data_IF_515838589323
#
_entry.id   IF_515838589323
#
_cell.length_a   1.000
_cell.length_b   1.000
_cell.length_c   1.000
_cell.angle_alpha   90.00
_cell.angle_beta   90.00
_cell.angle_gamma   90.00
#
_symmetry.space_group_name_H-M   'P 1'
#
loop_
_entity.id
_entity.type
_entity.pdbx_description
1 polymer ?
#
# COMPACT_ATOMS: atom_id res chain seq x y z
N UNK A 1 -30.97 -0.50 5.62
CA UNK A 1 -30.30 -0.50 4.29
C UNK A 1 -28.83 -0.24 5.01
N UNK A 2 -28.28 -1.21 5.67
CA UNK A 2 -26.78 -0.79 6.83
C UNK A 2 -26.12 -0.55 5.80
N UNK A 3 -25.49 0.57 5.34
CA UNK A 3 -24.50 1.39 4.73
C UNK A 3 -23.13 0.35 4.72
N UNK A 4 -22.89 -0.52 3.69
CA UNK A 4 -21.70 -1.94 3.44
C UNK A 4 -20.49 -0.73 4.08
N UNK A 5 -19.77 -1.36 5.22
CA UNK A 5 -18.27 -0.31 5.60
C UNK A 5 -17.49 -1.30 4.46
N UNK A 6 -16.77 -0.42 3.48
CA UNK A 6 -15.42 -0.78 2.88
C UNK A 6 -14.00 -0.81 3.79
N UNK A 7 -13.41 -1.83 4.10
CA UNK A 7 -12.62 -1.59 5.18
C UNK A 7 -10.96 -1.51 4.05
N UNK A 8 -9.90 -0.06 4.32
CA UNK A 8 -8.97 -0.43 4.36
C UNK A 8 -7.83 -0.53 5.57
N UNK A 9 -6.71 -1.24 4.76
CA UNK A 9 -5.95 -1.49 5.19
C UNK A 9 -4.45 -0.89 5.18
N UNK A 10 -3.99 -0.35 5.70
CA UNK A 10 -2.94 0.60 5.30
C UNK A 10 -1.52 -0.59 6.04
N UNK A 11 -0.67 -0.57 5.24
CA UNK A 11 0.61 -0.83 5.53
C UNK A 11 2.14 0.46 4.68
N UNK A 12 3.61 0.01 5.60
CA UNK A 12 4.26 1.00 4.61
C UNK A 12 5.05 0.24 4.83
N UNK A 13 5.87 -0.11 5.79
CA UNK A 13 7.03 -1.19 5.93
C UNK A 13 6.86 -2.57 5.66
N UNK A 14 7.29 -3.61 5.02
CA UNK A 14 7.47 -4.85 5.55
C UNK A 14 8.89 -5.34 5.87
N UNK A 15 9.17 -5.20 7.40
CA UNK A 15 10.18 -5.57 7.96
C UNK A 15 10.09 -6.19 9.15
N UNK A 16 11.63 -6.52 9.40
CA UNK A 16 11.56 -7.30 11.09
C UNK A 16 11.98 -5.75 12.45
N UNK A 17 12.12 -4.56 11.65
CA UNK A 17 12.01 -3.51 12.66
C UNK A 17 11.54 -3.54 14.17
N UNK A 18 9.93 -4.08 14.04
CA UNK A 18 9.89 -3.42 15.23
C UNK A 18 8.79 -2.42 15.42
N UNK A 19 9.27 -1.09 14.10
CA UNK A 19 8.58 0.20 13.72
C UNK A 19 7.15 0.10 14.37
N UNK A 20 6.79 1.08 14.38
CA UNK A 20 5.31 1.22 14.21
C UNK A 20 4.51 1.44 13.54
N UNK A 21 5.47 1.40 12.14
CA UNK A 21 5.29 1.59 10.83
C UNK A 21 5.50 0.47 10.24
N UNK A 22 6.05 -0.82 10.34
CA UNK A 22 6.36 -2.07 9.96
C UNK A 22 5.30 -3.17 10.23
N UNK A 23 5.32 -3.88 9.38
CA UNK A 23 4.68 -5.27 9.60
C UNK A 23 5.57 -6.84 9.10
N UNK A 24 5.74 -7.44 10.07
CA UNK A 24 6.60 -8.36 9.45
C UNK A 24 5.88 -9.17 8.25
N UNK A 25 7.05 -9.36 7.51
CA UNK A 25 6.35 -10.03 6.05
C UNK A 25 5.58 -11.07 6.29
N UNK A 26 5.80 -12.13 7.49
CA UNK A 26 5.30 -13.32 7.87
C UNK A 26 3.45 -12.91 8.91
N UNK A 27 3.59 -11.79 9.15
CA UNK A 27 2.34 -11.50 9.14
C UNK A 27 1.43 -10.78 8.41
N UNK A 28 1.97 -10.33 7.38
CA UNK A 28 1.77 -9.46 6.36
C UNK A 28 0.65 -10.78 5.42
N UNK A 29 1.94 -11.76 5.19
CA UNK A 29 1.32 -13.05 4.45
C UNK A 29 0.39 -14.05 5.40
N UNK A 30 0.41 -13.77 6.57
CA UNK A 30 -1.02 -14.44 7.05
C UNK A 30 -2.50 -13.88 7.15
N UNK A 31 -2.33 -12.18 7.50
CA UNK A 31 -3.30 -11.57 6.88
C UNK A 31 -4.32 -11.60 5.62
N UNK A 32 -3.39 -11.88 4.55
CA UNK A 32 -3.79 -11.82 3.46
C UNK A 32 -4.35 -13.14 3.09
N UNK A 33 -3.62 -14.13 3.30
CA UNK A 33 -4.07 -15.83 3.35
C UNK A 33 -5.60 -15.67 4.12
N UNK A 34 -5.16 -15.15 5.07
CA UNK A 34 -7.06 -15.41 6.26
C UNK A 34 -8.06 -14.59 5.20
N UNK A 35 -7.67 -13.04 4.92
CA UNK A 35 -8.71 -12.31 4.20
C UNK A 35 -8.82 -13.66 2.50
N UNK A 36 -8.39 -13.90 2.05
CA UNK A 36 -8.78 -15.37 1.40
C UNK A 36 -9.56 -15.94 1.43
N UNK A 37 -9.11 -16.67 2.61
CA UNK A 37 -9.47 -17.76 3.23
C UNK A 37 -10.89 -17.63 3.52
N UNK A 38 -11.45 -16.41 3.99
CA UNK A 38 -12.31 -16.00 4.55
C UNK A 38 -13.22 -15.45 3.06
N UNK A 39 -12.78 -15.33 1.91
CA UNK A 39 -13.47 -15.47 0.66
C UNK A 39 -13.56 -13.90 0.19
N UNK A 40 -12.55 -13.07 1.02
CA UNK A 40 -12.87 -11.27 0.74
C UNK A 40 -11.97 -11.29 -0.76
N UNK A 41 -11.96 -10.37 -1.20
CA UNK A 41 -11.72 -9.96 -2.85
C UNK A 41 -11.14 -8.01 -2.40
N UNK A 42 -10.24 -8.10 -3.25
CA UNK A 42 -9.64 -6.84 -2.82
C UNK A 42 -9.67 -5.64 -3.86
N UNK A 43 -10.31 -4.38 -3.83
CA UNK A 43 -10.17 -3.05 -4.63
C UNK A 43 -9.37 -2.40 -5.25
N UNK A 44 -8.72 -1.62 -5.77
CA UNK A 44 -8.13 -0.89 -6.13
C UNK A 44 -8.67 0.50 -5.33
N UNK A 45 -7.81 0.97 -4.54
CA UNK A 45 -8.80 2.66 -4.17
C UNK A 45 -9.60 3.33 -5.14
N UNK A 46 -8.79 3.44 -6.71
CA UNK A 46 -9.50 3.82 -7.65
C UNK A 46 -10.88 3.88 -8.04
N UNK A 47 -10.81 2.48 -8.07
CA UNK A 47 -12.26 1.50 -8.04
C UNK A 47 -13.07 1.91 -7.19
N UNK A 48 -12.80 1.89 -5.56
CA UNK A 48 -13.41 2.24 -4.46
C UNK A 48 -14.05 3.41 -4.66
N UNK A 49 -13.13 4.46 -5.15
CA UNK A 49 -13.72 6.29 -5.03
C UNK A 49 -14.55 6.06 -6.06
N UNK A 50 -14.49 5.28 -7.09
CA UNK A 50 -15.27 5.19 -8.13
C UNK A 50 -16.82 4.82 -8.17
N UNK A 51 -16.87 3.86 -6.91
CA UNK A 51 -17.78 3.23 -6.80
C UNK A 51 -19.03 4.67 -6.02
N UNK A 52 -18.01 4.87 -4.87
CA UNK A 52 -18.42 5.45 -4.01
C UNK A 52 -18.75 6.50 -4.76
N UNK A 53 -18.26 7.37 -5.37
CA UNK A 53 -19.19 8.82 -6.40
C UNK A 53 -20.61 8.53 -7.12
N UNK A 54 -20.53 7.40 -7.58
CA UNK A 54 -21.48 6.85 -8.55
C UNK A 54 -22.43 6.44 -7.53
N UNK A 55 -22.26 6.35 -6.20
CA UNK A 55 -23.43 5.53 -5.41
C UNK A 55 -23.65 4.11 -5.54
N UNK A 56 -23.05 3.58 -5.79
CA UNK A 56 -22.82 1.98 -6.41
C UNK A 56 -22.68 1.23 -4.92
N UNK A 57 -23.22 0.17 -4.50
CA UNK A 57 -22.67 -0.50 -3.11
C UNK A 57 -21.68 -1.32 -4.01
N UNK A 58 -20.97 -1.10 -2.24
CA UNK A 58 -19.71 -2.58 -2.62
C UNK A 58 -20.57 -4.07 -2.41
N UNK A 59 -19.38 -5.29 -3.11
CA UNK A 59 -19.41 -6.29 -3.02
C UNK A 59 -19.55 -6.73 -1.47
N UNK A 60 -20.18 -7.58 -0.73
CA UNK A 60 -19.76 -8.26 0.80
C UNK A 60 -18.25 -8.69 0.51
N UNK A 61 -17.86 -9.12 1.83
CA UNK A 61 -15.95 -9.06 1.54
C UNK A 61 -15.68 -8.95 0.66
N UNK A 62 -15.42 -7.18 0.65
CA UNK A 62 -14.48 -6.34 -0.18
C UNK A 62 -13.61 -5.35 0.79
N UNK A 63 -12.12 -5.43 0.61
CA UNK A 63 -11.44 -4.30 1.33
C UNK A 63 -10.32 -3.87 0.09
N UNK A 64 -9.54 -2.81 0.71
CA UNK A 64 -8.87 -2.25 0.04
C UNK A 64 -7.14 -2.20 0.68
N UNK A 65 -6.21 -2.90 0.07
CA UNK A 65 -4.97 -2.70 0.61
C UNK A 65 -3.77 -1.57 0.19
N UNK A 66 -3.73 -0.62 0.81
CA UNK A 66 -2.67 0.25 0.97
C UNK A 66 -1.07 0.13 1.29
N UNK A 67 -0.57 0.67 0.24
CA UNK A 67 0.65 1.11 1.51
C UNK A 67 1.39 2.41 1.01
N UNK A 68 1.74 3.05 2.39
CA UNK A 68 2.60 4.26 2.05
C UNK A 68 3.89 4.57 1.91
N UNK A 69 4.39 5.39 1.53
CA UNK A 69 5.83 5.57 0.61
C UNK A 69 6.75 5.22 0.05
N UNK A 70 5.91 3.88 -0.41
CA UNK A 70 6.38 3.48 -1.13
C UNK A 70 7.66 2.38 -0.94
N UNK A 71 7.93 1.70 -0.04
CA UNK A 71 9.17 1.09 0.59
C UNK A 71 9.20 -0.14 -0.47
N UNK A 72 10.55 -0.31 -0.92
CA UNK A 72 11.38 -1.56 -1.75
C UNK A 72 10.38 -3.19 -1.09
N UNK A 73 10.69 -3.01 0.06
CA UNK A 73 10.21 -4.01 0.69
C UNK A 73 8.49 -4.41 0.41
N UNK A 74 7.60 -3.71 -0.18
CA UNK A 74 6.26 -3.70 -0.81
C UNK A 74 6.46 -4.41 -2.51
N UNK A 75 7.95 -4.49 -3.03
CA UNK A 75 8.07 -5.33 -3.92
C UNK A 75 8.92 -6.45 -3.70
N UNK A 76 9.21 -6.95 -2.52
CA UNK A 76 10.21 -7.89 -2.48
C UNK A 76 8.89 -9.03 -1.40
N UNK A 77 8.00 -8.22 -0.37
CA UNK A 77 7.30 -9.10 0.41
C UNK A 77 6.00 -9.08 0.02
N UNK A 78 5.17 -8.04 -0.52
CA UNK A 78 4.23 -7.98 -0.27
C UNK A 78 3.70 -8.22 -1.95
N UNK A 79 4.29 -7.60 -2.96
CA UNK A 79 3.59 -8.37 -4.35
C UNK A 79 3.48 -9.83 -4.35
N UNK A 80 4.93 -10.62 -4.33
CA UNK A 80 4.44 -11.86 -4.46
C UNK A 80 3.22 -12.74 -4.22
N UNK A 81 2.68 -12.13 -2.65
CA UNK A 81 1.92 -12.34 -1.86
C UNK A 81 0.45 -11.99 -2.32
N UNK A 82 0.29 -11.07 -3.21
CA UNK A 82 -0.81 -9.89 -3.47
C UNK A 82 -0.80 -11.30 -4.93
N UNK A 83 0.15 -11.08 -6.14
CA UNK A 83 -0.03 -12.14 -7.04
C UNK A 83 -0.74 -13.15 -6.81
N UNK A 84 0.02 -14.16 -5.79
CA UNK A 84 -0.19 -15.33 -5.46
C UNK A 84 -1.70 -15.83 -5.03
N UNK A 85 -2.49 -14.55 -4.69
CA UNK A 85 -3.69 -14.59 -3.92
C UNK A 85 -4.63 -13.81 -4.90
N UNK A 86 -4.06 -13.39 -6.00
CA UNK A 86 -5.20 -12.78 -7.21
C UNK A 86 -5.35 -11.14 -6.71
N UNK A 87 -5.17 -10.43 -5.27
CA UNK A 87 -5.17 -9.48 -4.51
C UNK A 87 -4.59 -8.60 -5.54
N UNK A 88 -5.10 -6.92 -5.62
CA UNK A 88 -4.62 -5.88 -5.88
C UNK A 88 -4.65 -4.86 -4.85
N UNK A 89 -3.68 -3.81 -4.97
CA UNK A 89 -3.69 -2.80 -3.47
C UNK A 89 -2.74 -1.64 -4.26
N UNK A 90 -3.02 -0.47 -3.42
CA UNK A 90 -2.80 0.73 -4.29
C UNK A 90 -1.75 1.18 -3.25
N UNK A 91 -0.67 1.50 -3.87
CA UNK A 91 1.18 2.09 -3.33
C UNK A 91 1.33 3.75 -3.46
N UNK A 92 1.55 4.34 -2.76
CA UNK A 92 1.70 5.88 -2.43
C UNK A 92 3.07 6.18 -2.25
N UNK A 93 3.29 6.47 -3.58
CA UNK A 93 5.22 6.79 -3.84
C UNK A 93 5.44 8.26 -3.24
N UNK A 94 6.61 8.39 -3.18
CA UNK A 94 7.34 9.37 -2.35
C UNK A 94 7.57 9.59 -3.96
N UNK A 95 7.02 10.42 -4.68
CA UNK A 95 7.79 10.48 -5.87
C UNK A 95 9.12 11.15 -6.47
N UNK A 96 9.52 11.98 -5.57
CA UNK A 96 11.53 12.43 -5.81
C UNK A 96 11.96 11.63 -5.08
N UNK A 97 11.96 10.60 -4.48
CA UNK A 97 12.47 9.29 -3.88
C UNK A 97 12.72 7.64 -4.09
N UNK A 98 11.86 7.51 -4.95
CA UNK A 98 12.08 6.83 -6.13
C UNK A 98 13.20 6.20 -6.72
N UNK A 99 13.70 4.55 -6.06
CA UNK A 99 15.01 4.28 -6.11
C UNK A 99 16.41 4.91 -5.65
N UNK A 100 15.81 5.60 -4.54
CA UNK A 100 16.42 6.01 -3.10
C UNK A 100 15.91 5.84 -2.08
N UNK A 101 17.31 5.84 -1.24
CA UNK A 101 16.89 6.17 0.42
C UNK A 101 15.70 7.07 0.93
N UNK A 102 15.29 6.44 2.07
CA UNK A 102 13.67 7.36 2.48
C UNK A 102 15.00 8.36 3.58
N UNK A 103 15.51 8.98 2.77
CA UNK A 103 16.14 9.97 3.58
C UNK A 103 15.70 12.10 3.32
N UNK A 104 14.52 12.12 3.42
CA UNK A 104 13.57 13.12 2.76
C UNK A 104 14.06 14.13 4.00
N UNK A 105 14.44 15.39 3.58
CA UNK A 105 14.09 16.39 5.40
C UNK A 105 13.18 16.29 6.06
N UNK A 106 13.72 16.50 7.30
CA UNK A 106 12.79 16.48 8.56
C UNK A 106 12.53 15.75 8.84
N UNK A 107 12.88 14.08 8.54
CA UNK A 107 12.97 13.10 8.59
C UNK A 107 13.83 11.72 9.89
N UNK A 108 13.16 11.67 10.65
CA UNK A 108 14.38 10.21 11.49
C UNK A 108 13.00 9.15 11.14
N UNK A 109 13.65 8.27 10.11
CA UNK A 109 13.44 7.26 9.87
C UNK A 109 12.76 6.15 10.89
N UNK A 110 11.68 5.58 11.28
CA UNK A 110 11.55 4.67 12.35
C UNK A 110 11.48 3.38 12.20
N UNK A 111 12.07 3.19 10.85
CA UNK A 111 12.52 1.60 10.13
C UNK A 111 14.05 1.88 10.14
N UNK A 112 14.88 3.06 10.08
CA UNK A 112 15.95 2.83 9.65
C UNK A 112 16.11 3.66 8.32
N UNK A 113 17.37 3.38 7.92
CA UNK A 113 17.78 3.28 6.33
C UNK A 113 17.17 2.15 5.48
N UNK A 114 15.80 2.51 4.64
CA UNK A 114 15.29 1.78 3.41
C UNK A 114 15.23 2.45 1.87
N UNK A 115 15.19 1.32 1.19
CA UNK A 115 15.12 1.75 0.03
C UNK A 115 14.10 1.80 -0.32
N UNK A 116 13.08 2.81 -1.37
CA UNK A 116 12.38 2.94 -1.83
C UNK A 116 11.94 2.43 -3.55
N UNK A 117 11.19 2.13 -4.23
CA UNK A 117 10.49 1.21 -5.02
C UNK A 117 11.16 2.26 -5.93
N UNK A 118 12.49 1.50 -6.90
CA UNK A 118 12.38 1.84 -8.30
C UNK A 118 11.68 2.12 -9.52
N UNK A 119 11.76 3.03 -10.35
CA UNK A 119 10.67 2.85 -11.48
C UNK A 119 10.51 1.89 -12.47
N UNK A 120 11.55 0.67 -12.44
CA UNK A 120 11.53 -0.51 -13.30
C UNK A 120 10.33 -1.53 -11.99
N UNK A 121 11.01 -1.21 -11.19
CA UNK A 121 9.94 -1.93 -9.81
C UNK A 121 8.18 -1.38 -10.03
N UNK A 122 7.90 -0.37 -10.14
CA UNK A 122 6.97 0.50 -10.74
C UNK A 122 6.71 -0.10 -12.01
N UNK A 123 7.24 -0.46 -12.66
CA UNK A 123 6.43 -0.58 -14.38
C UNK A 123 6.02 -2.10 -13.84
N UNK A 124 6.46 -2.61 -13.58
CA UNK A 124 6.49 -4.08 -13.57
C UNK A 124 5.33 -4.71 -12.09
N UNK A 125 5.11 -3.75 -11.40
CA UNK A 125 3.38 -4.03 -10.68
C UNK A 125 2.99 -3.73 -11.02
N UNK A 126 2.43 -2.46 -11.70
CA UNK A 126 1.48 -1.78 -12.28
C UNK A 126 1.22 -2.84 -13.86
N UNK A 127 1.83 -3.66 -14.17
CA UNK A 127 1.63 -4.35 -15.41
C UNK A 127 0.46 -5.70 -14.81
N UNK A 128 0.67 -5.59 -13.32
CA UNK A 128 0.33 -6.88 -12.33
C UNK A 128 -0.58 -6.53 -11.65
N UNK A 129 -1.54 -5.38 -12.12
CA UNK A 129 -2.49 -5.17 -11.62
C UNK A 129 -2.27 -4.21 -9.83
N UNK A 130 -1.23 -3.92 -10.00
CA UNK A 130 -0.89 -3.14 -8.39
C UNK A 130 -1.19 -1.66 -8.97
N UNK A 131 -1.80 -0.69 -8.04
CA UNK A 131 -2.24 1.03 -8.82
C UNK A 131 -0.97 1.25 -7.97
N UNK A 132 -0.89 2.71 -8.63
CA UNK A 132 -0.20 3.65 -7.80
C UNK A 132 -0.62 5.15 -7.80
N UNK A 133 -0.38 5.63 -5.98
CA UNK A 133 -0.88 6.93 -6.59
C UNK A 133 0.34 8.16 -5.88
N UNK A 134 -0.17 9.34 -5.60
CA UNK A 134 1.15 9.91 -5.11
C UNK A 134 1.18 10.48 -3.60
N UNK A 135 2.36 10.57 -2.81
CA UNK A 135 2.50 10.64 -1.89
C UNK A 135 3.19 11.97 -1.23
N UNK A 136 2.91 12.94 -1.97
CA UNK A 136 3.91 14.07 -2.61
C UNK A 136 5.38 13.93 -3.72
N UNK A 137 5.95 14.84 -3.47
CA UNK A 137 7.31 14.53 -4.09
C UNK A 137 8.57 14.73 -2.96
N UNK A 138 8.45 15.20 -1.81
CA UNK A 138 9.31 15.06 -0.83
C UNK A 138 8.88 15.03 0.85
N UNK A 139 7.50 14.62 0.93
CA UNK A 139 7.09 13.97 1.79
C UNK A 139 6.92 15.42 3.43
N UNK A 140 6.66 16.25 3.09
CA UNK A 140 6.99 17.31 3.43
C UNK A 140 5.58 17.21 4.76
N UNK A 141 6.10 18.30 5.95
CA UNK A 141 4.80 18.19 6.77
C UNK A 141 3.68 19.22 6.23
N UNK A 142 2.41 18.44 5.66
CA UNK A 142 1.29 19.05 5.02
C UNK A 142 0.99 20.60 6.38
N UNK A 143 0.88 20.10 7.59
CA UNK A 143 0.60 21.15 8.15
C UNK A 143 1.61 22.31 8.62
N UNK A 144 2.67 22.33 7.37
CA UNK A 144 3.66 23.70 7.98
C UNK A 144 3.71 24.00 6.10
N UNK A 145 3.19 23.34 5.32
CA UNK A 145 2.84 23.79 3.82
C UNK A 145 2.68 25.34 3.76
N UNK A 146 2.72 26.30 2.89
CA UNK A 146 2.20 27.71 2.94
C UNK A 146 1.91 27.50 1.38
#
# INVERSE_FOLDING_TARGET
MTPYRLPILTYHSLDSSGSVISTTPSIFRRQMEWLHQQGFQTLSLAEAARLVRDGQPFRERTCVVTFDDGYETVYREAFPVLEELGFTATVFLITGYCGKQNSWPGHVSPVGEQLLLSWTQIEEMARHHIEFGSHTVTHPDLACVT
#
